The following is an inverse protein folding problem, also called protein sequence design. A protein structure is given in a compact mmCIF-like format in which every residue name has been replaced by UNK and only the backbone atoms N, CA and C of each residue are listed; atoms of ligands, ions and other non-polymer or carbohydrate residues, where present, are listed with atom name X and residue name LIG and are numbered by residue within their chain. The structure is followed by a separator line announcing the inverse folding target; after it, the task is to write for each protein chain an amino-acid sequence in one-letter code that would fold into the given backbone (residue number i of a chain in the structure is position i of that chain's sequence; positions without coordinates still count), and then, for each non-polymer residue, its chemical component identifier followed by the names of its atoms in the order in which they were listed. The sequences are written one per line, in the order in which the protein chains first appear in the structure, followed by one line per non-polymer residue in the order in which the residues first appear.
data_IF_685677007644
#
_entry.id   IF_685677007644
#
_cell.length_a   1.000
_cell.length_b   1.000
_cell.length_c   1.000
_cell.angle_alpha   90.00
_cell.angle_beta   90.00
_cell.angle_gamma   90.00
#
_symmetry.space_group_name_H-M   'P 1'
#
loop_
_entity.id
_entity.type
_entity.pdbx_description
1 polymer ?
#
# COMPACT_ATOMS: atom_id res chain seq x y z
N UNK A 1 17.83 12.48 10.90
CA UNK A 1 16.77 11.96 10.02
C UNK A 1 16.14 10.56 10.96
N UNK A 2 14.96 10.61 11.07
CA UNK A 2 13.94 9.15 11.87
C UNK A 2 14.07 7.85 11.23
N UNK A 3 14.48 6.92 11.66
CA UNK A 3 14.25 5.58 11.25
C UNK A 3 12.77 5.16 11.25
N UNK A 4 12.60 4.36 9.46
CA UNK A 4 11.15 3.75 9.62
C UNK A 4 11.41 2.17 9.83
N UNK A 5 11.10 2.01 11.44
CA UNK A 5 11.13 1.05 11.75
C UNK A 5 10.03 -0.23 11.02
N UNK A 6 9.20 0.54 10.57
CA UNK A 6 8.02 -0.30 10.13
C UNK A 6 7.35 0.37 8.46
N UNK A 7 7.21 -0.50 7.44
CA UNK A 7 6.58 0.37 6.30
C UNK A 7 5.18 0.79 6.81
N UNK A 8 4.87 2.19 6.23
CA UNK A 8 3.26 2.67 7.08
C UNK A 8 3.39 3.20 5.09
N UNK A 9 1.64 4.21 5.70
CA UNK A 9 1.22 4.45 4.30
C UNK A 9 0.65 5.97 5.50
N UNK A 10 1.27 7.54 4.39
CA UNK A 10 0.89 8.43 4.77
C UNK A 10 0.20 9.14 4.02
N UNK A 11 -0.62 10.07 4.41
CA UNK A 11 -1.57 11.39 3.40
C UNK A 11 -2.62 12.09 3.92
N UNK A 12 -2.42 13.72 4.81
CA UNK A 12 -3.44 13.69 5.48
C UNK A 12 -3.64 15.14 4.62
N UNK A 13 -3.48 15.67 3.72
CA UNK A 13 -4.01 17.33 3.53
C UNK A 13 -3.94 17.13 1.39
N UNK A 14 -4.81 18.23 1.60
CA UNK A 14 -4.98 18.37 -0.10
C UNK A 14 -3.95 18.97 -1.04
N UNK A 15 -2.15 18.35 -0.70
CA UNK A 15 -1.70 18.56 -1.31
C UNK A 15 -0.36 17.42 -1.16
N UNK A 16 -0.68 16.13 -2.03
CA UNK A 16 0.44 15.22 -1.61
C UNK A 16 2.05 15.63 -2.01
N UNK A 17 2.05 16.16 -3.01
CA UNK A 17 3.49 17.40 -2.78
C UNK A 17 3.99 17.66 -1.85
N UNK A 18 3.09 18.33 -1.06
CA UNK A 18 3.76 18.86 0.41
C UNK A 18 3.65 17.54 1.70
N UNK A 19 3.21 16.61 1.25
CA UNK A 19 3.38 15.44 2.24
C UNK A 19 4.41 14.58 2.12
N UNK A 20 4.70 14.63 0.87
CA UNK A 20 5.86 13.54 0.25
C UNK A 20 7.15 14.49 0.85
N UNK A 21 7.27 15.46 0.34
CA UNK A 21 7.97 16.57 1.36
C UNK A 21 8.73 16.83 2.36
N UNK A 22 7.58 16.80 3.00
CA UNK A 22 7.20 16.53 4.48
C UNK A 22 8.00 15.27 5.05
N UNK A 23 7.59 14.15 4.59
CA UNK A 23 8.05 12.66 4.77
C UNK A 23 9.46 12.31 4.16
N UNK A 24 10.03 12.86 3.24
CA UNK A 24 11.64 13.02 2.56
C UNK A 24 12.13 13.81 3.62
N UNK A 25 11.50 14.95 4.77
CA UNK A 25 12.27 15.76 5.24
C UNK A 25 12.78 14.78 6.65
N UNK A 26 11.56 13.78 6.92
CA UNK A 26 11.60 13.54 8.08
C UNK A 26 12.32 12.11 8.37
N UNK A 27 12.14 11.40 6.90
CA UNK A 27 12.76 9.85 7.09
C UNK A 27 13.50 9.65 5.78
N UNK A 28 14.25 10.60 5.44
CA UNK A 28 15.01 10.49 4.29
C UNK A 28 14.45 10.35 2.84
N UNK A 29 14.55 11.02 1.60
CA UNK A 29 14.71 11.19 0.41
C UNK A 29 14.32 9.62 -0.22
N UNK A 30 15.45 8.59 0.03
CA UNK A 30 14.96 6.99 -0.17
C UNK A 30 14.00 6.49 0.62
N UNK A 31 13.15 6.86 1.56
CA UNK A 31 12.70 6.09 2.58
C UNK A 31 10.94 6.88 2.24
N UNK A 32 10.82 7.81 1.06
CA UNK A 32 9.27 8.52 1.42
C UNK A 32 9.29 7.83 -0.33
N UNK A 33 8.58 6.72 -0.43
CA UNK A 33 8.27 6.39 -1.63
C UNK A 33 6.81 6.84 -2.28
N UNK A 34 6.67 7.89 -3.31
CA UNK A 34 4.97 7.99 -4.17
C UNK A 34 4.62 6.41 -4.82
N UNK A 35 3.40 6.06 -3.96
CA UNK A 35 2.51 4.91 -4.91
C UNK A 35 1.56 4.79 -5.48
N UNK A 36 1.14 6.46 -6.16
CA UNK A 36 0.09 6.47 -7.15
C UNK A 36 0.35 5.93 -8.86
N UNK A 37 -0.64 6.10 -9.47
CA UNK A 37 -0.36 5.50 -10.79
C UNK A 37 0.34 5.34 -11.81
N UNK A 38 1.27 6.83 -11.54
CA UNK A 38 2.54 6.96 -11.93
C UNK A 38 3.54 5.69 -12.07
N UNK A 39 3.63 5.30 -11.15
CA UNK A 39 4.68 4.64 -10.54
C UNK A 39 4.06 2.54 -10.82
N UNK A 40 5.22 1.88 -10.76
CA UNK A 40 5.12 0.93 -10.75
C UNK A 40 4.30 -0.11 -9.20
N UNK A 41 4.34 0.64 -8.35
CA UNK A 41 3.64 0.42 -7.13
C UNK A 41 1.81 1.12 -7.20
N UNK A 42 1.90 1.85 -7.98
CA UNK A 42 0.05 1.90 -8.07
C UNK A 42 -0.98 1.13 -8.48
N UNK A 43 -1.79 1.34 -8.39
CA UNK A 43 -3.07 0.58 -8.41
C UNK A 43 -3.53 0.78 -9.63
N UNK A 44 -3.80 0.10 -10.60
CA UNK A 44 -4.43 0.62 -12.31
C UNK A 44 -5.71 0.63 -12.01
N UNK A 45 -6.67 0.38 -11.30
CA UNK A 45 -7.79 0.97 -11.26
C UNK A 45 -8.73 2.18 -10.43
N UNK A 46 -9.45 2.53 -10.70
CA UNK A 46 -10.08 4.15 -10.17
C UNK A 46 -11.27 3.85 -9.42
N UNK A 47 -11.42 4.42 -8.60
CA UNK A 47 -12.33 4.40 -7.85
C UNK A 47 -13.17 5.22 -8.78
N UNK A 48 -14.85 4.83 -8.49
CA UNK A 48 -15.93 5.64 -9.19
C UNK A 48 -16.03 5.29 -10.90
N UNK A 49 -14.57 4.91 -11.91
CA UNK A 49 -14.41 4.19 -12.93
C UNK A 49 -14.92 2.85 -13.08
N UNK A 50 -14.15 2.37 -12.00
CA UNK A 50 -13.49 0.61 -12.01
C UNK A 50 -14.71 -0.05 -10.83
N UNK A 51 -15.18 0.93 -9.63
CA UNK A 51 -16.31 0.55 -9.00
C UNK A 51 -16.07 1.21 -8.02
N UNK A 52 -16.69 1.15 -6.36
CA UNK A 52 -16.00 1.67 -5.26
C UNK A 52 -15.18 1.02 -5.07
N UNK A 53 -14.63 2.01 -3.49
CA UNK A 53 -13.52 1.91 -3.63
C UNK A 53 -13.16 0.54 -2.58
N UNK A 54 -13.84 -0.56 -2.35
CA UNK A 54 -13.95 -1.76 -1.47
C UNK A 54 -13.73 -2.29 -3.02
N UNK A 55 -14.26 -2.25 -4.02
CA UNK A 55 -14.23 -3.30 -5.48
C UNK A 55 -12.80 -2.72 -5.79
N UNK A 56 -12.51 -1.73 -5.88
CA UNK A 56 -11.04 -1.34 -6.40
C UNK A 56 -9.97 -1.80 -5.96
N UNK A 57 -10.03 -2.14 -4.02
CA UNK A 57 -8.97 -2.48 -3.26
C UNK A 57 -8.95 -3.91 -4.18
N UNK A 58 -9.92 -5.23 -3.79
CA UNK A 58 -10.60 -6.43 -4.39
C UNK A 58 -9.43 -6.56 -5.26
N UNK A 59 -9.96 -5.60 -6.55
CA UNK A 59 -9.13 -5.93 -8.02
C UNK A 59 -7.94 -5.62 -7.70
N UNK A 60 -7.48 -4.93 -7.24
CA UNK A 60 -6.20 -4.65 -6.94
C UNK A 60 -5.11 -5.79 -5.90
N UNK A 61 -6.29 -6.36 -4.91
CA UNK A 61 -5.08 -7.74 -4.41
C UNK A 61 -5.32 -8.51 -5.79
N UNK A 62 -6.59 -8.95 -6.17
CA UNK A 62 -6.87 -9.66 -7.64
C UNK A 62 -5.31 -9.41 -8.47
N UNK A 63 -5.15 -8.26 -8.89
CA UNK A 63 -3.65 -7.70 -9.96
C UNK A 63 -2.43 -8.64 -9.08
N UNK A 64 -2.69 -7.95 -7.81
CA UNK A 64 -1.25 -7.91 -7.26
C UNK A 64 -1.13 -9.76 -7.24
N UNK A 65 -1.97 -10.56 -7.41
CA UNK A 65 -2.00 -12.03 -7.25
C UNK A 65 -1.32 -12.52 -8.52
N UNK A 66 -1.75 -12.14 -9.12
CA UNK A 66 -1.46 -12.05 -10.73
C UNK A 66 0.28 -11.40 -11.13
N UNK A 67 0.74 -10.91 -10.26
CA UNK A 67 2.17 -10.22 -10.38
C UNK A 67 3.32 -10.86 -9.72
N UNK A 68 3.85 -12.04 -9.54
CA UNK A 68 4.93 -12.09 -8.83
C UNK A 68 6.04 -11.55 -8.86
N UNK A 69 6.59 -10.50 -10.14
CA UNK A 69 7.24 -10.06 -9.80
C UNK A 69 7.12 -9.08 -9.12
N UNK A 70 5.98 -8.22 -8.56
CA UNK A 70 5.77 -7.27 -7.89
C UNK A 70 6.25 -7.89 -6.57
N UNK A 71 4.91 -8.64 -6.52
CA UNK A 71 5.19 -9.54 -4.91
C UNK A 71 6.67 -9.66 -4.38
N UNK A 72 7.44 -10.65 -5.61
CA UNK A 72 8.88 -10.48 -4.90
C UNK A 72 9.80 -9.35 -4.59
N UNK A 73 9.01 -8.30 -5.21
CA UNK A 73 9.74 -6.86 -4.85
C UNK A 73 9.52 -6.13 -3.70
N UNK A 74 8.31 -6.61 -3.12
CA UNK A 74 7.70 -5.91 -2.01
C UNK A 74 8.50 -6.01 -1.28
N UNK A 75 9.58 -6.93 -0.30
CA UNK A 75 9.99 -7.11 0.94
C UNK A 75 11.42 -6.14 0.55
N UNK A 76 12.49 -6.06 -0.63
CA UNK A 76 13.33 -5.80 -1.06
C UNK A 76 12.99 -3.92 -1.12
N UNK A 77 12.18 -3.61 -1.84
CA UNK A 77 12.24 -2.10 -1.87
C UNK A 77 11.31 -0.96 -1.13
N UNK A 78 10.17 -2.04 -0.13
CA UNK A 78 8.74 -1.21 0.31
C UNK A 78 9.14 -1.38 2.03
N UNK A 79 9.69 -2.26 2.18
CA UNK A 79 10.56 -2.55 3.68
C UNK A 79 10.81 -1.51 4.05
N UNK A 80 10.17 -1.20 5.19
CA UNK A 80 10.85 0.45 5.90
C UNK A 80 10.91 1.37 5.11
N UNK A 81 9.73 1.56 4.33
CA UNK A 81 9.33 3.02 3.38
C UNK A 81 8.26 3.57 4.06
N UNK A 82 7.77 4.74 3.75
CA UNK A 82 6.70 5.29 3.82
C UNK A 82 6.20 5.55 2.53
N UNK A 83 5.00 5.00 2.56
CA UNK A 83 3.95 4.57 1.39
C UNK A 83 3.29 5.94 1.30
N UNK A 84 3.15 6.88 0.27
CA UNK A 84 2.83 8.00 0.29
C UNK A 84 1.51 8.07 -1.01
N UNK A 85 0.49 7.81 -0.88
CA UNK A 85 -0.79 7.90 -1.47
C UNK A 85 -1.74 9.22 -1.19
N UNK A 86 -2.61 9.72 -2.37
CA UNK A 86 -3.61 9.90 -2.41
C UNK A 86 -4.73 9.91 -1.27
N UNK A 87 -4.93 8.33 -1.56
CA UNK A 87 -6.55 7.53 -0.73
C UNK A 87 -6.32 7.77 0.43
N UNK A 88 -5.17 7.69 1.40
CA UNK A 88 -5.19 7.44 2.85
C UNK A 88 -5.51 9.31 3.23
N UNK A 89 -6.39 9.05 4.77
CA UNK A 89 -6.73 7.99 5.71
C UNK A 89 -7.26 7.09 5.40
N UNK A 90 -8.39 7.15 4.07
CA UNK A 90 -9.23 6.20 3.95
C UNK A 90 -8.60 4.78 2.97
N UNK A 91 -9.70 3.82 2.92
CA UNK A 91 -9.17 2.66 2.95
C UNK A 91 -8.20 2.47 1.31
N UNK A 92 -6.70 2.33 1.50
CA UNK A 92 -5.84 2.56 0.38
C UNK A 92 -5.11 1.29 0.07
N UNK A 93 -4.25 1.44 -1.47
CA UNK A 93 -3.87 0.07 -1.76
C UNK A 93 -2.73 -0.01 -1.29
N UNK A 94 -2.34 1.36 -0.85
CA UNK A 94 -0.68 0.80 0.27
C UNK A 94 -0.68 0.52 1.56
N UNK A 95 -2.06 0.28 2.09
CA UNK A 95 -2.47 -0.46 3.53
C UNK A 95 -1.72 -2.07 3.07
N UNK A 96 -2.48 -2.99 1.70
CA UNK A 96 -1.93 -3.65 1.23
C UNK A 96 -0.65 -3.96 1.16
N UNK A 97 -0.06 -3.16 0.39
CA UNK A 97 1.92 -2.97 0.10
C UNK A 97 2.50 -2.88 1.18
N UNK A 98 2.05 -2.02 2.04
CA UNK A 98 2.89 -1.87 3.65
C UNK A 98 2.67 -3.28 4.34
N UNK A 99 1.32 -3.83 4.30
CA UNK A 99 1.25 -4.87 5.25
C UNK A 99 2.15 -6.49 4.67
N UNK A 100 2.75 -6.29 3.14
CA UNK A 100 3.04 -7.35 2.71
C UNK A 100 4.46 -6.78 2.91
N UNK A 101 4.77 -5.42 3.04
CA UNK A 101 6.27 -5.49 3.22
C UNK A 101 6.71 -5.86 4.59
N UNK A 102 5.83 -5.72 5.82
CA UNK A 102 6.09 -5.85 6.98
C UNK A 102 5.63 -7.53 7.41
N UNK A 103 5.08 -8.56 6.55
CA UNK A 103 5.11 -9.42 6.40
C UNK A 103 5.23 -10.66 5.58
N UNK A 104 6.82 -10.37 5.48
CA UNK A 104 7.42 -11.13 3.92
C UNK A 104 7.02 -12.87 3.77
N UNK A 105 7.07 -13.38 4.70
CA UNK A 105 6.61 -14.69 5.42
C UNK A 105 5.18 -14.75 4.49
N UNK A 106 3.88 -13.83 4.68
CA UNK A 106 2.54 -13.61 4.51
C UNK A 106 2.45 -13.96 2.65
N UNK A 107 3.49 -13.55 2.21
CA UNK A 107 3.28 -13.43 0.29
C UNK A 107 2.92 -14.51 -0.40
N UNK A 108 3.15 -15.58 -0.17
CA UNK A 108 2.77 -16.69 -0.60
C UNK A 108 1.59 -17.36 -0.45
N UNK A 109 0.71 -17.49 1.05
CA UNK A 109 -0.37 -17.47 1.19
C UNK A 109 -1.29 -16.17 0.54
N UNK A 110 -0.75 -15.16 0.48
CA UNK A 110 -1.37 -14.07 0.16
C UNK A 110 -1.86 -14.33 -1.78
N UNK A 111 -0.53 -14.64 -2.40
CA UNK A 111 -0.50 -15.57 -3.87
C UNK A 111 -1.45 -16.41 -3.92
N UNK A 112 -1.61 -17.01 -3.36
CA UNK A 112 -2.16 -18.41 -3.29
C UNK A 112 -4.21 -18.03 -2.58
N UNK A 113 -4.17 -16.85 -2.59
CA UNK A 113 -6.12 -15.88 -2.51
C UNK A 113 -6.39 -16.31 -0.84
N UNK A 114 -5.16 -16.37 -0.33
CA UNK A 114 -5.74 -16.28 1.45
C UNK A 114 -5.78 -14.83 1.78
N UNK A 115 -6.79 -14.43 2.40
CA UNK A 115 -6.63 -13.25 2.91
C UNK A 115 -5.97 -12.78 4.17
N UNK A 116 -4.44 -12.02 3.66
CA UNK A 116 -3.43 -12.19 5.04
C UNK A 116 -4.20 -11.18 6.06
N UNK A 117 -5.39 -10.50 5.93
CA UNK A 117 -5.53 -9.23 6.72
C UNK A 117 -7.06 -9.52 6.96
N UNK A 118 -7.22 -10.56 6.77
CA UNK A 118 -8.65 -10.86 7.70
C UNK A 118 -8.37 -10.98 9.44
N UNK A 119 -9.20 -10.53 9.95
CA UNK A 119 -8.74 -10.06 11.44
C UNK A 119 -8.25 -8.69 11.88
N UNK A 120 -7.16 -8.38 11.40
CA UNK A 120 -5.98 -7.38 11.48
C UNK A 120 -6.44 -5.43 11.06
N UNK A 121 -7.62 -6.13 9.75
CA UNK A 121 -8.02 -4.85 9.25
C UNK A 121 -9.79 -4.83 9.86
N UNK A 122 -9.75 -5.39 11.01
CA UNK A 122 -11.15 -5.14 11.05
C UNK A 122 -11.65 -3.67 11.72
N UNK A 123 -10.89 -3.11 12.24
CA UNK A 123 -10.55 -1.62 12.74
C UNK A 123 -10.65 -0.56 11.38
N UNK A 124 -10.32 -1.04 10.38
CA UNK A 124 -10.13 0.28 9.07
C UNK A 124 -10.58 -0.43 7.82
N UNK A 125 -11.23 -2.04 7.47
CA UNK A 125 -11.79 -2.06 6.69
C UNK A 125 -12.79 -3.25 6.54
N UNK A 126 -13.98 -2.74 6.40
CA UNK A 126 -15.64 -3.63 6.74
C UNK A 126 -15.45 -4.69 6.62
N UNK A 127 -16.26 -5.32 7.52
CA UNK A 127 -15.79 -7.36 7.23
C UNK A 127 -16.27 -7.47 5.82
N UNK A 128 -15.15 -8.24 5.28
CA UNK A 128 -14.53 -9.22 4.44
C UNK A 128 -15.62 -10.73 4.37
N UNK A 129 -16.56 -10.86 3.95
CA UNK A 129 -17.29 -12.73 3.99
C UNK A 129 -15.96 -13.35 3.37
#
# INVERSE_FOLDING_TARGET
MAEVKETLVRSKRKNQTKELERCKSIYGEENAVTIDRTTKWGSPFAIGKDGTREEVLQKHQAYLRKKPDLLRAIPGELSGKVLVCWCWPDPCHGDILAYLANNPDKIEEFKQGKNPMKGKVQTTFGNFE
#
